data_IF_878267383438
#
_entry.id   IF_878267383438
#
_cell.length_a   1.000
_cell.length_b   1.000
_cell.length_c   1.000
_cell.angle_alpha   90.00
_cell.angle_beta   90.00
_cell.angle_gamma   90.00
#
_symmetry.space_group_name_H-M   'P 1'
#
loop_
_entity.id
_entity.type
_entity.pdbx_description
1 polymer ?
#
# COMPACT_ATOMS: atom_id res chain seq x y z
N UNK A 1 -22.63 -29.73 -16.47
CA UNK A 1 -24.06 -29.87 -15.93
C UNK A 1 -23.59 -28.72 -14.54
N UNK A 2 -22.43 -29.15 -13.87
CA UNK A 2 -21.87 -28.47 -13.03
C UNK A 2 -21.21 -27.55 -12.91
N UNK A 3 -20.25 -27.01 -14.11
CA UNK A 3 -19.56 -26.01 -14.73
C UNK A 3 -20.45 -24.71 -14.21
N UNK A 4 -21.93 -24.52 -15.34
CA UNK A 4 -22.61 -23.35 -15.44
C UNK A 4 -23.50 -22.92 -14.46
N UNK A 5 -23.73 -24.37 -13.14
CA UNK A 5 -23.98 -23.98 -12.12
C UNK A 5 -22.97 -22.94 -11.19
N UNK A 6 -21.77 -23.12 -10.77
CA UNK A 6 -20.63 -22.49 -10.32
C UNK A 6 -20.45 -21.17 -10.69
N UNK A 7 -20.46 -21.27 -12.00
CA UNK A 7 -20.38 -19.37 -12.83
C UNK A 7 -21.67 -18.62 -12.78
N UNK A 8 -23.17 -19.42 -12.53
CA UNK A 8 -23.82 -18.48 -12.39
C UNK A 8 -23.76 -17.99 -10.62
N UNK A 9 -23.59 -18.77 -9.77
CA UNK A 9 -23.49 -18.57 -8.64
C UNK A 9 -22.40 -17.41 -8.24
N UNK A 10 -21.61 -17.54 -9.42
CA UNK A 10 -19.84 -16.17 -8.90
C UNK A 10 -21.04 -15.56 -9.23
N UNK A 11 -21.41 -15.10 -10.74
CA UNK A 11 -21.88 -14.12 -10.78
C UNK A 11 -23.46 -13.37 -10.13
N UNK A 12 -23.85 -14.07 -9.48
CA UNK A 12 -25.25 -13.62 -8.59
C UNK A 12 -24.58 -13.37 -7.39
N UNK A 13 -23.35 -13.76 -7.32
CA UNK A 13 -22.77 -13.56 -5.96
C UNK A 13 -22.27 -11.65 -6.37
N UNK A 14 -21.67 -11.53 -7.44
CA UNK A 14 -21.15 -10.36 -7.76
C UNK A 14 -22.60 -9.66 -8.01
N UNK A 15 -23.54 -9.70 -8.66
CA UNK A 15 -24.47 -8.95 -8.71
C UNK A 15 -25.32 -8.46 -6.95
N UNK A 16 -25.54 -9.31 -6.44
CA UNK A 16 -25.47 -8.83 -5.15
C UNK A 16 -24.69 -8.05 -4.13
N UNK A 17 -23.37 -8.39 -4.70
CA UNK A 17 -22.34 -7.55 -3.87
C UNK A 17 -22.28 -6.09 -4.27
N UNK A 18 -22.63 -6.17 -6.06
CA UNK A 18 -22.68 -4.92 -7.07
C UNK A 18 -23.70 -4.20 -6.28
N UNK A 19 -24.98 -4.88 -6.16
CA UNK A 19 -25.96 -3.80 -5.73
C UNK A 19 -26.13 -3.03 -4.35
N UNK A 20 -25.19 -3.59 -3.40
CA UNK A 20 -25.04 -2.93 -2.11
C UNK A 20 -24.07 -1.73 -2.24
N UNK A 21 -23.23 -1.52 -3.25
CA UNK A 21 -22.27 -0.78 -3.23
C UNK A 21 -23.07 0.51 -4.34
N UNK A 22 -24.36 0.12 -4.71
CA UNK A 22 -25.29 1.56 -5.42
C UNK A 22 -26.15 2.25 -4.45
N UNK A 23 -26.69 1.39 -3.21
CA UNK A 23 -27.11 2.54 -1.97
C UNK A 23 -26.28 3.63 -1.34
N UNK A 24 -25.64 3.46 -1.07
CA UNK A 24 -24.98 4.43 -0.49
C UNK A 24 -24.25 6.25 -1.44
N UNK A 25 -25.72 6.28 -1.96
CA UNK A 25 -25.63 8.16 -2.43
C UNK A 25 -25.87 9.08 -0.97
N UNK A 26 -25.47 9.92 -1.17
CA UNK A 26 -25.51 11.20 -0.53
C UNK A 26 -26.39 11.78 1.00
N UNK A 27 -25.08 11.53 2.16
CA UNK A 27 -25.23 12.78 3.19
C UNK A 27 -24.25 13.78 2.73
N UNK A 28 -24.79 15.07 2.13
CA UNK A 28 -24.58 16.21 2.20
C UNK A 28 -24.26 16.94 3.52
N UNK A 29 -23.92 16.50 4.70
CA UNK A 29 -24.30 17.59 5.90
C UNK A 29 -23.39 19.10 5.46
N UNK A 30 -24.55 20.17 5.30
CA UNK A 30 -23.74 21.02 5.73
C UNK A 30 -23.69 21.27 7.37
N UNK A 31 -22.49 22.17 7.72
CA UNK A 31 -22.64 22.49 9.10
C UNK A 31 -21.86 23.86 8.79
N UNK A 32 -22.91 24.81 8.85
CA UNK A 32 -22.45 26.35 9.31
C UNK A 32 -21.33 26.45 10.53
N UNK A 33 -20.98 27.94 9.74
CA UNK A 33 -20.25 28.98 10.77
C UNK A 33 -20.37 28.52 12.07
N UNK A 34 -18.89 28.73 12.63
CA UNK A 34 -18.65 29.06 14.34
C UNK A 34 -17.52 29.35 14.35
N UNK A 35 -17.37 30.60 13.99
CA UNK A 35 -16.25 31.64 14.08
C UNK A 35 -16.05 32.12 15.88
N UNK A 36 -15.29 31.08 16.75
CA UNK A 36 -14.78 31.24 17.76
C UNK A 36 -13.23 31.55 17.77
N UNK A 37 -13.16 33.02 17.96
CA UNK A 37 -11.81 33.00 18.13
C UNK A 37 -11.06 32.27 19.18
N UNK A 38 -10.21 31.43 19.56
CA UNK A 38 -9.22 31.38 20.80
C UNK A 38 -8.16 32.39 20.76
N UNK A 39 -7.21 32.79 22.26
CA UNK A 39 -6.65 33.68 21.87
C UNK A 39 -5.21 33.07 21.61
N UNK A 40 -4.28 34.24 20.78
CA UNK A 40 -2.83 34.05 21.00
C UNK A 40 -2.58 34.11 22.29
N UNK A 41 -1.79 32.86 22.92
CA UNK A 41 -1.16 32.93 24.03
C UNK A 41 0.39 32.72 24.06
N UNK A 42 0.67 33.52 24.15
CA UNK A 42 2.73 33.30 24.36
C UNK A 42 3.45 32.34 24.51
N UNK A 43 4.24 32.28 23.63
CA UNK A 43 5.27 31.52 24.23
C UNK A 43 5.66 31.69 25.95
N UNK A 44 5.89 30.70 26.23
CA UNK A 44 7.19 30.70 26.46
C UNK A 44 7.72 28.84 27.07
N UNK A 45 8.75 28.64 26.52
CA UNK A 45 9.92 27.62 26.89
C UNK A 45 10.85 27.46 25.93
N UNK A 46 12.21 27.81 25.52
CA UNK A 46 13.12 26.72 24.93
C UNK A 46 12.98 25.49 25.14
N UNK A 47 12.31 24.77 24.44
CA UNK A 47 11.53 23.95 24.05
C UNK A 47 12.80 22.62 23.49
N UNK A 48 13.33 21.92 24.22
CA UNK A 48 14.50 21.18 23.41
C UNK A 48 14.08 20.59 22.51
N UNK A 49 14.41 20.84 21.30
CA UNK A 49 14.06 19.70 20.08
C UNK A 49 13.86 18.19 20.56
N UNK A 50 12.53 17.55 19.76
CA UNK A 50 12.41 16.26 20.60
C UNK A 50 13.22 15.10 19.61
N UNK A 51 13.39 13.62 19.73
CA UNK A 51 14.11 13.17 19.51
C UNK A 51 12.79 12.02 19.57
N UNK A 52 12.57 11.07 18.63
CA UNK A 52 11.63 9.37 19.10
C UNK A 52 12.93 8.78 18.70
N UNK A 53 12.43 7.77 19.77
CA UNK A 53 13.66 6.29 20.23
C UNK A 53 12.05 5.70 20.20
N UNK A 54 12.32 4.85 19.51
CA UNK A 54 11.27 3.21 19.03
C UNK A 54 11.12 2.37 20.69
N UNK A 55 11.76 2.14 21.41
CA UNK A 55 11.78 1.69 23.13
C UNK A 55 12.43 2.31 23.90
N UNK A 56 11.82 1.85 25.69
CA UNK A 56 12.41 2.56 26.73
C UNK A 56 13.43 1.49 26.76
N UNK A 57 14.57 2.08 27.43
CA UNK A 57 15.54 2.32 28.17
C UNK A 57 15.77 0.57 28.52
N UNK A 58 17.05 -0.02 28.34
CA UNK A 58 17.15 -1.68 28.33
C UNK A 58 16.19 -2.10 27.62
N UNK A 59 15.68 -2.01 26.79
CA UNK A 59 14.51 -2.64 25.76
C UNK A 59 15.34 -2.69 24.03
N UNK A 60 15.24 -3.65 23.47
CA UNK A 60 15.57 -3.60 21.89
C UNK A 60 14.86 -4.11 21.31
N UNK A 61 15.16 -4.29 19.60
CA UNK A 61 14.21 -4.57 18.66
C UNK A 61 15.20 -5.86 17.97
N UNK A 62 13.95 -6.68 17.85
CA UNK A 62 14.52 -7.91 16.98
C UNK A 62 14.56 -8.56 15.53
N UNK A 63 13.34 -7.50 14.90
CA UNK A 63 13.05 -7.59 13.54
C UNK A 63 11.82 -6.77 13.46
N UNK A 64 12.10 -6.14 12.06
CA UNK A 64 11.10 -5.20 11.89
C UNK A 64 9.53 -5.58 11.48
N UNK A 65 9.20 -7.12 11.29
CA UNK A 65 8.32 -7.52 11.37
C UNK A 65 7.62 -7.40 11.95
N UNK A 66 8.16 -7.70 13.68
CA UNK A 66 7.44 -7.78 14.84
C UNK A 66 7.88 -6.50 15.49
N UNK A 67 6.90 -5.64 15.95
CA UNK A 67 6.60 -3.75 15.92
C UNK A 67 6.55 -4.11 17.44
N UNK A 68 7.72 -4.87 18.27
CA UNK A 68 7.45 -4.85 19.46
C UNK A 68 8.86 -4.75 20.15
N UNK A 69 9.64 -4.44 21.80
CA UNK A 69 10.61 -4.49 21.95
C UNK A 69 10.87 -5.46 23.32
N UNK A 70 11.65 -5.74 23.21
CA UNK A 70 12.39 -7.05 23.91
C UNK A 70 13.39 -6.84 24.70
N UNK A 71 13.28 -6.97 26.10
CA UNK A 71 14.43 -7.24 27.35
C UNK A 71 15.30 -7.82 27.61
N UNK A 72 14.47 -9.17 27.31
CA UNK A 72 15.43 -10.60 27.69
C UNK A 72 16.44 -11.01 26.43
N UNK A 73 18.00 -10.21 26.91
CA UNK A 73 19.11 -10.86 25.89
C UNK A 73 20.10 -11.66 27.31
N UNK A 74 20.92 -12.02 26.00
CA UNK A 74 22.08 -12.51 26.65
C UNK A 74 23.30 -11.99 26.51
N UNK A 75 22.93 -10.60 25.73
CA UNK A 75 24.33 -9.66 25.15
C UNK A 75 23.84 -8.55 26.40
N UNK A 76 25.17 -7.19 26.19
CA UNK A 76 24.49 -6.10 26.77
C UNK A 76 23.49 -5.03 26.01
N UNK A 77 22.49 -4.56 26.59
CA UNK A 77 21.25 -3.53 25.79
C UNK A 77 22.20 -2.02 26.03
N UNK A 78 22.81 -1.73 24.69
CA UNK A 78 23.09 0.21 24.87
C UNK A 78 21.84 0.60 24.43
N UNK A 79 21.64 1.71 24.53
CA UNK A 79 20.54 3.03 23.81
C UNK A 79 21.22 3.45 22.40
N UNK A 80 20.49 3.42 21.92
CA UNK A 80 20.55 4.02 20.20
C UNK A 80 21.29 5.43 20.42
N UNK A 81 22.44 4.83 19.51
CA UNK A 81 23.57 6.28 19.53
C UNK A 81 22.27 6.94 18.45
N UNK A 82 22.84 8.26 18.65
CA UNK A 82 22.15 9.60 17.76
C UNK A 82 23.41 9.70 16.85
N UNK A 83 22.72 9.78 14.92
CA UNK A 83 23.70 9.90 14.34
C UNK A 83 23.91 11.41 14.24
N UNK A 84 25.06 11.79 13.60
CA UNK A 84 25.60 13.05 13.23
C UNK A 84 24.31 13.92 12.99
N UNK A 85 24.26 15.16 13.71
CA UNK A 85 23.08 16.31 13.53
C UNK A 85 23.79 17.60 12.43
N UNK A 86 22.99 17.43 11.74
CA UNK A 86 23.27 18.21 10.61
C UNK A 86 22.06 19.78 11.30
N UNK A 87 22.42 21.36 10.01
CA UNK A 87 22.04 22.06 10.06
C UNK A 87 20.77 22.16 8.71
N UNK A 88 19.83 22.98 9.05
CA UNK A 88 19.22 23.35 7.60
C UNK A 88 19.83 23.80 6.47
N UNK A 89 21.17 24.12 6.48
CA UNK A 89 22.06 24.05 5.09
C UNK A 89 22.97 22.95 5.00
N UNK A 90 22.51 21.64 5.58
CA UNK A 90 23.89 20.63 5.41
C UNK A 90 25.16 20.72 6.42
N UNK A 91 25.18 21.20 6.57
CA UNK A 91 26.50 21.58 7.82
C UNK A 91 26.49 20.57 8.95
N UNK A 92 27.18 20.19 8.71
CA UNK A 92 27.17 19.03 10.54
C UNK A 92 27.16 20.00 11.50
N UNK A 93 26.53 20.28 12.39
CA UNK A 93 26.15 20.72 13.98
C UNK A 93 26.81 20.25 15.04
N UNK A 94 26.84 21.23 15.96
CA UNK A 94 28.13 20.84 16.73
C UNK A 94 27.28 20.35 18.18
N UNK A 95 25.84 20.51 17.90
CA UNK A 95 25.05 20.08 19.19
C UNK A 95 25.14 18.57 18.90
N UNK A 96 25.03 18.03 20.41
CA UNK A 96 24.96 16.32 20.71
C UNK A 96 23.68 15.71 21.37
N UNK A 97 23.23 14.98 21.48
CA UNK A 97 22.36 13.85 21.69
C UNK A 97 21.88 14.65 23.31
N UNK A 98 22.33 15.38 24.15
CA UNK A 98 21.80 15.81 25.14
C UNK A 98 21.07 17.80 24.97
N UNK A 99 20.91 17.39 23.87
CA UNK A 99 20.20 18.63 23.05
C UNK A 99 18.85 18.49 22.81
N UNK A 100 18.51 16.75 22.61
CA UNK A 100 17.58 16.60 22.36
C UNK A 100 16.18 15.79 23.86
N UNK A 101 15.16 16.03 23.99
CA UNK A 101 14.23 15.89 24.45
C UNK A 101 13.76 14.59 23.97
N UNK A 102 14.00 13.04 24.40
CA UNK A 102 14.02 11.73 23.75
C UNK A 102 12.09 11.30 24.49
N UNK A 103 12.00 11.21 23.36
CA UNK A 103 10.46 10.31 23.72
C UNK A 103 10.33 8.96 23.42
N UNK A 104 10.22 8.34 24.37
CA UNK A 104 10.20 6.52 23.68
C UNK A 104 8.59 6.46 23.53
N UNK A 105 8.67 5.60 22.25
CA UNK A 105 7.00 5.36 21.49
C UNK A 105 7.35 4.57 20.35
N UNK A 106 6.64 3.81 19.77
CA UNK A 106 6.61 3.75 18.44
C UNK A 106 5.35 4.14 17.92
N UNK A 107 5.83 5.16 16.93
CA UNK A 107 5.03 6.28 16.48
C UNK A 107 3.98 5.38 14.98
N UNK A 108 4.30 4.37 14.56
CA UNK A 108 4.08 3.87 13.66
C UNK A 108 3.09 3.08 13.53
N UNK A 109 1.63 2.94 12.80
CA UNK A 109 0.12 2.47 12.74
C UNK A 109 0.46 1.35 11.72
N UNK A 110 1.15 1.23 10.60
CA UNK A 110 0.76 0.54 9.28
C UNK A 110 1.78 -0.33 9.25
N UNK A 111 2.91 -0.09 9.77
CA UNK A 111 4.28 -1.22 9.86
C UNK A 111 5.70 0.20 9.98
N UNK A 112 6.50 -0.59 9.57
CA UNK A 112 7.92 0.23 9.55
C UNK A 112 8.96 -0.46 8.43
N UNK A 113 9.86 0.51 8.19
CA UNK A 113 10.86 -0.56 7.28
C UNK A 113 12.30 0.21 7.84
N UNK A 114 13.08 -0.41 7.29
CA UNK A 114 14.55 0.32 7.87
C UNK A 114 15.43 1.00 7.24
N UNK A 115 15.69 2.30 7.55
CA UNK A 115 16.70 2.93 6.95
C UNK A 115 17.51 2.58 6.88
N UNK A 116 18.25 1.96 5.79
CA UNK A 116 20.16 1.36 5.67
C UNK A 116 20.54 2.68 4.89
N UNK A 117 22.15 2.65 5.30
CA UNK A 117 23.07 3.33 4.66
C UNK A 117 23.90 2.26 4.17
N UNK A 118 23.91 1.20 3.82
CA UNK A 118 24.37 0.06 3.15
C UNK A 118 23.76 -0.64 1.82
N UNK A 119 24.23 -0.71 1.12
CA UNK A 119 24.31 -1.44 -0.40
C UNK A 119 23.32 -2.27 -0.31
N UNK A 120 21.90 -2.47 -1.06
CA UNK A 120 21.77 -1.24 -2.39
C UNK A 120 21.48 0.07 -2.57
N UNK A 121 20.42 -0.17 -1.01
CA UNK A 121 19.37 1.11 -0.96
C UNK A 121 20.37 2.05 0.05
N UNK A 122 20.77 3.07 -1.21
CA UNK A 122 21.51 4.61 -0.17
C UNK A 122 20.16 5.56 0.22
N UNK A 123 19.41 5.19 0.99
CA UNK A 123 18.38 6.18 1.72
C UNK A 123 19.74 7.37 2.22
N UNK A 124 19.71 8.44 1.44
CA UNK A 124 20.40 9.53 1.47
C UNK A 124 19.45 10.43 2.58
N UNK A 125 19.90 10.30 4.13
CA UNK A 125 18.99 10.87 5.11
C UNK A 125 20.03 11.60 6.15
N UNK A 126 19.49 12.94 6.54
CA UNK A 126 20.17 14.08 7.23
C UNK A 126 19.54 14.45 8.70
N UNK A 127 19.98 14.17 9.82
CA UNK A 127 18.94 13.91 11.31
C UNK A 127 19.33 15.60 11.41
N UNK A 128 18.13 16.70 11.83
CA UNK A 128 18.33 17.91 11.86
C UNK A 128 18.33 18.36 13.36
N UNK A 129 18.97 19.40 13.31
CA UNK A 129 19.03 19.94 14.86
C UNK A 129 17.91 20.28 15.28
N UNK A 130 16.44 20.46 14.84
CA UNK A 130 15.12 20.59 14.73
C UNK A 130 14.34 19.27 15.29
N UNK A 131 14.87 17.83 14.98
CA UNK A 131 14.81 16.53 15.33
C UNK A 131 13.95 16.08 13.94
N UNK A 132 13.96 16.69 12.74
CA UNK A 132 13.25 15.93 11.56
C UNK A 132 14.25 15.57 11.02
N UNK A 133 14.23 14.31 10.21
CA UNK A 133 15.00 13.96 9.05
C UNK A 133 14.93 14.73 7.47
N UNK A 134 15.90 15.19 7.09
CA UNK A 134 15.71 15.74 6.05
C UNK A 134 16.22 14.08 5.04
N UNK A 135 15.37 13.73 4.13
CA UNK A 135 15.81 12.90 2.73
C UNK A 135 15.88 13.74 1.64
N UNK A 136 17.61 13.73 1.28
CA UNK A 136 17.84 14.28 -0.21
C UNK A 136 17.48 13.48 -1.24
N UNK A 137 15.70 13.80 -1.69
CA UNK A 137 15.73 12.86 -2.98
C UNK A 137 15.90 13.19 -4.50
N UNK A 138 17.18 14.22 -4.44
CA UNK A 138 17.68 14.69 -5.52
C UNK A 138 17.99 13.06 -6.64
N UNK A 139 18.24 12.23 -6.34
CA UNK A 139 18.51 11.24 -6.75
C UNK A 139 17.11 10.25 -7.36
N UNK A 140 16.55 10.62 -6.87
CA UNK A 140 14.87 9.72 -7.38
C UNK A 140 13.72 10.78 -8.55
N UNK A 141 14.04 11.64 -8.54
CA UNK A 141 12.93 12.93 -9.06
C UNK A 141 11.87 13.16 -8.43
N UNK A 142 11.98 12.64 -6.74
CA UNK A 142 11.01 12.82 -5.73
C UNK A 142 11.27 14.39 -5.08
N UNK A 143 10.35 14.91 -4.61
CA UNK A 143 10.09 16.18 -3.92
C UNK A 143 11.04 16.01 -2.80
N UNK A 144 11.97 16.53 -2.16
CA UNK A 144 12.65 16.82 -0.88
C UNK A 144 11.45 16.58 0.11
N UNK A 145 11.82 15.48 1.07
CA UNK A 145 10.67 14.89 2.20
C UNK A 145 11.47 15.10 2.71
N UNK A 146 10.61 16.19 4.35
CA UNK A 146 10.93 16.56 5.38
C UNK A 146 9.98 14.84 6.59
N UNK A 147 10.65 14.22 7.35
CA UNK A 147 9.92 13.62 8.28
C UNK A 147 9.96 14.15 9.61
N UNK A 148 8.70 13.94 10.08
CA UNK A 148 8.42 14.57 11.36
C UNK A 148 8.56 13.55 12.51
N UNK A 149 9.10 13.73 13.91
CA UNK A 149 8.73 12.68 14.85
C UNK A 149 7.85 11.92 14.94
N UNK A 150 6.74 11.98 14.62
CA UNK A 150 5.66 10.98 14.48
C UNK A 150 5.83 9.66 12.94
N UNK A 151 6.93 9.84 12.36
CA UNK A 151 6.90 9.47 10.89
C UNK A 151 8.44 8.62 11.05
N UNK A 152 9.01 8.83 12.21
CA UNK A 152 10.25 7.62 12.17
C UNK A 152 10.63 7.69 14.16
N UNK A 153 11.11 6.53 13.79
CA UNK A 153 12.14 6.34 15.42
C UNK A 153 13.38 5.77 15.35
N UNK A 154 14.33 5.89 16.07
CA UNK A 154 15.90 5.26 16.54
C UNK A 154 15.27 3.87 17.33
N UNK A 155 16.12 3.16 16.85
CA UNK A 155 15.55 1.42 17.32
C UNK A 155 17.44 0.87 17.73
N UNK A 156 17.05 0.27 19.03
CA UNK A 156 18.45 -0.59 19.35
C UNK A 156 18.77 -1.59 18.03
N UNK A 157 19.36 -2.54 18.07
CA UNK A 157 18.58 -3.71 17.51
C UNK A 157 19.86 -4.76 17.86
N UNK A 158 19.65 -5.91 18.16
CA UNK A 158 20.27 -7.04 18.89
C UNK A 158 21.07 -7.80 17.53
N UNK A 159 22.27 -7.15 17.80
CA UNK A 159 23.62 -7.88 16.54
C UNK A 159 24.57 -9.12 17.20
N UNK A 160 25.58 -9.44 16.29
CA UNK A 160 26.58 -10.28 17.22
C UNK A 160 27.09 -10.33 18.18
N UNK A 161 27.36 -8.70 18.15
CA UNK A 161 28.42 -8.41 18.90
C UNK A 161 27.73 -7.18 20.36
N UNK A 162 26.70 -7.18 20.30
CA UNK A 162 25.63 -6.07 21.16
C UNK A 162 24.37 -5.40 20.45
N UNK A 163 24.17 -4.70 21.00
CA UNK A 163 23.21 -3.77 20.03
C UNK A 163 23.62 -2.53 19.30
N UNK A 164 23.14 -2.47 18.17
CA UNK A 164 23.76 -1.14 17.14
C UNK A 164 22.14 -0.43 16.67
N UNK A 165 22.44 0.64 16.81
CA UNK A 165 21.35 1.71 16.05
C UNK A 165 20.58 1.63 14.78
N UNK A 166 19.66 1.38 14.37
CA UNK A 166 19.03 1.81 12.76
C UNK A 166 17.58 2.71 13.21
N UNK A 167 17.70 3.65 11.93
CA UNK A 167 16.71 4.44 12.12
C UNK A 167 15.36 3.63 11.39
N UNK A 168 14.09 3.66 11.83
CA UNK A 168 12.97 2.97 11.75
C UNK A 168 12.08 4.44 11.30
N UNK A 169 11.48 3.80 9.99
CA UNK A 169 10.79 4.46 9.23
C UNK A 169 9.27 4.22 9.23
N UNK A 170 8.30 4.94 9.40
CA UNK A 170 6.81 4.48 9.42
C UNK A 170 6.26 4.32 8.07
N UNK A 171 5.59 3.27 8.01
CA UNK A 171 4.91 3.16 6.17
C UNK A 171 3.77 4.35 6.12
N UNK A 172 4.22 5.12 5.15
CA UNK A 172 2.67 6.08 4.67
C UNK A 172 1.46 5.06 5.21
N UNK A 173 0.21 5.79 5.30
CA UNK A 173 -1.01 4.73 5.46
C UNK A 173 -1.39 4.47 3.74
N UNK A 174 -1.72 3.21 4.28
CA UNK A 174 -1.69 2.99 2.49
C UNK A 174 -3.27 3.55 1.86
N UNK A 175 -2.52 4.84 1.70
CA UNK A 175 -4.12 5.39 0.66
C UNK A 175 -3.56 4.82 -0.50
N UNK A 176 -4.45 4.16 -0.61
CA UNK A 176 -5.30 3.12 -1.98
C UNK A 176 -6.21 4.73 -2.81
N UNK A 177 -5.04 5.63 -3.30
CA UNK A 177 -5.23 6.26 -4.53
C UNK A 177 -5.18 5.39 -5.46
N UNK A 178 -6.35 4.04 -5.31
CA UNK A 178 -6.36 3.20 -7.15
C UNK A 178 -7.32 4.21 -7.68
N UNK A 179 -6.97 5.50 -8.46
CA UNK A 179 -8.12 6.46 -9.00
C UNK A 179 -9.24 5.57 -8.85
N UNK A 180 -10.30 6.16 -8.60
CA UNK A 180 -11.47 6.32 -8.47
C UNK A 180 -12.05 5.79 -10.35
N UNK A 181 -11.56 6.85 -11.46
CA UNK A 181 -11.87 5.81 -12.59
C UNK A 181 -11.31 4.61 -12.88
N UNK A 182 -10.29 3.81 -12.54
CA UNK A 182 -9.95 2.87 -12.56
C UNK A 182 -10.79 1.40 -12.02
N UNK A 183 -11.18 1.86 -11.08
CA UNK A 183 -12.07 0.96 -10.33
C UNK A 183 -13.65 1.31 -10.87
N UNK A 184 -13.79 2.03 -11.11
CA UNK A 184 -15.45 2.75 -12.08
C UNK A 184 -15.57 1.77 -13.34
N UNK A 185 -13.93 2.40 -14.26
CA UNK A 185 -13.98 1.42 -15.65
C UNK A 185 -13.94 0.04 -15.58
N UNK A 186 -13.72 -0.55 -14.63
CA UNK A 186 -13.25 -2.09 -14.45
C UNK A 186 -14.90 -2.54 -14.14
N UNK A 187 -15.66 -1.97 -13.32
CA UNK A 187 -17.15 -2.11 -12.35
C UNK A 187 -17.66 -2.18 -14.26
N UNK A 188 -17.91 -1.01 -15.04
CA UNK A 188 -18.58 -0.87 -15.91
C UNK A 188 -18.48 -1.95 -17.27
N UNK A 189 -17.07 -2.31 -17.08
CA UNK A 189 -16.92 -3.40 -18.44
C UNK A 189 -17.52 -4.39 -18.28
N UNK A 190 -17.69 -5.35 -16.45
CA UNK A 190 -17.86 -6.69 -16.25
C UNK A 190 -19.48 -6.49 -16.74
N UNK A 191 -20.58 -5.71 -16.46
CA UNK A 191 -22.31 -6.51 -16.77
C UNK A 191 -22.21 -6.01 -18.59
N UNK A 192 -21.27 -5.63 -19.45
CA UNK A 192 -20.90 -5.62 -21.03
C UNK A 192 -20.23 -6.85 -21.42
N UNK A 193 -18.95 -7.57 -20.75
CA UNK A 193 -18.59 -8.17 -20.88
C UNK A 193 -19.65 -9.62 -20.80
N UNK A 194 -20.42 -9.77 -19.53
CA UNK A 194 -21.31 -10.57 -19.30
C UNK A 194 -22.24 -10.84 -20.40
N UNK A 195 -23.16 -9.37 -20.85
CA UNK A 195 -24.18 -9.30 -22.20
C UNK A 195 -23.39 -9.93 -23.40
N UNK A 196 -22.60 -9.81 -23.87
CA UNK A 196 -21.69 -9.77 -24.74
C UNK A 196 -21.96 -11.85 -24.45
N UNK A 197 -21.32 -11.92 -24.06
CA UNK A 197 -21.07 -13.41 -23.32
C UNK A 197 -22.51 -14.40 -23.86
N UNK A 198 -23.82 -13.91 -23.11
CA UNK A 198 -24.81 -14.08 -22.94
C UNK A 198 -25.79 -14.27 -24.15
N UNK A 199 -25.75 -12.87 -25.24
CA UNK A 199 -26.06 -13.03 -26.68
C UNK A 199 -25.43 -13.96 -27.25
N UNK A 200 -23.79 -13.98 -27.40
CA UNK A 200 -23.59 -15.04 -28.07
C UNK A 200 -23.33 -16.36 -27.87
N UNK A 201 -23.93 -16.79 -27.02
CA UNK A 201 -24.54 -17.82 -26.21
C UNK A 201 -25.65 -18.59 -26.25
N UNK A 202 -26.85 -17.45 -26.48
CA UNK A 202 -28.44 -17.32 -26.25
C UNK A 202 -28.64 -17.32 -27.65
N UNK A 203 -28.10 -17.24 -28.65
CA UNK A 203 -28.78 -16.73 -30.27
C UNK A 203 -27.74 -18.07 -31.21
N UNK A 204 -28.35 -18.88 -31.18
CA UNK A 204 -27.86 -20.11 -31.85
C UNK A 204 -27.10 -19.70 -33.13
N UNK A 205 -27.81 -18.52 -33.68
CA UNK A 205 -27.92 -18.16 -35.01
C UNK A 205 -26.77 -17.46 -35.42
N UNK A 206 -25.83 -16.87 -34.46
CA UNK A 206 -25.04 -16.22 -34.36
C UNK A 206 -23.78 -16.95 -33.69
N UNK A 207 -24.12 -18.79 -33.72
CA UNK A 207 -22.40 -19.30 -33.61
C UNK A 207 -22.12 -19.81 -34.79
N UNK A 208 -21.59 -18.61 -35.85
CA UNK A 208 -20.94 -19.00 -37.24
C UNK A 208 -19.42 -19.33 -36.71
N UNK A 209 -18.67 -19.51 -37.52
CA UNK A 209 -17.05 -19.80 -36.54
C UNK A 209 -16.59 -18.53 -36.11
N UNK A 210 -16.75 -17.03 -36.51
CA UNK A 210 -16.42 -16.11 -35.71
C UNK A 210 -16.82 -15.62 -34.59
N UNK A 211 -18.15 -16.29 -34.16
CA UNK A 211 -18.94 -16.38 -33.22
C UNK A 211 -17.95 -17.63 -32.02
N UNK A 212 -17.52 -18.23 -32.10
CA UNK A 212 -16.87 -19.69 -31.66
C UNK A 212 -16.00 -19.41 -31.03
N UNK A 213 -15.17 -18.52 -31.84
CA UNK A 213 -13.70 -18.01 -31.36
C UNK A 213 -13.86 -16.73 -30.13
N UNK A 214 -15.03 -15.80 -30.65
CA UNK A 214 -15.22 -14.47 -29.66
C UNK A 214 -15.37 -15.28 -28.57
N UNK A 215 -16.38 -16.01 -28.03
CA UNK A 215 -16.87 -16.59 -27.28
C UNK A 215 -16.09 -16.66 -25.69
N UNK A 216 -14.87 -17.74 -25.86
CA UNK A 216 -14.10 -17.90 -25.57
C UNK A 216 -12.82 -16.87 -24.84
N UNK A 217 -12.69 -15.75 -26.00
CA UNK A 217 -11.91 -13.99 -25.40
C UNK A 217 -12.76 -13.81 -24.61
N UNK A 218 -13.98 -13.25 -24.91
CA UNK A 218 -14.58 -12.72 -23.54
C UNK A 218 -14.59 -13.37 -22.12
N UNK A 219 -15.09 -15.10 -22.54
CA UNK A 219 -15.04 -15.86 -21.16
C UNK A 219 -14.01 -15.59 -20.41
N UNK A 220 -12.15 -15.16 -20.96
CA UNK A 220 -11.04 -15.15 -20.24
C UNK A 220 -11.19 -13.83 -19.94
N UNK A 221 -11.49 -12.69 -20.65
CA UNK A 221 -11.48 -11.10 -20.27
C UNK A 221 -12.66 -10.95 -18.69
N UNK A 222 -13.53 -11.68 -18.92
CA UNK A 222 -14.77 -11.65 -17.72
C UNK A 222 -13.71 -12.11 -16.50
N UNK A 223 -13.53 -13.42 -16.60
CA UNK A 223 -12.38 -14.01 -15.50
C UNK A 223 -10.89 -13.11 -15.26
N UNK A 224 -10.55 -12.63 -15.88
CA UNK A 224 -9.26 -11.87 -15.50
C UNK A 224 -9.91 -10.15 -14.98
N UNK A 225 -11.13 -9.65 -15.42
CA UNK A 225 -11.30 -8.36 -14.47
C UNK A 225 -12.24 -8.66 -13.31
N UNK A 226 -13.17 -10.05 -13.01
CA UNK A 226 -13.49 -10.12 -11.91
C UNK A 226 -12.09 -10.63 -10.73
N UNK A 227 -10.97 -11.40 -10.95
CA UNK A 227 -10.25 -11.25 -10.52
C UNK A 227 -9.42 -10.32 -9.73
N UNK A 228 -9.39 -9.31 -10.74
CA UNK A 228 -9.26 -7.89 -10.05
C UNK A 228 -9.69 -7.12 -9.62
N UNK A 229 -11.06 -7.26 -9.89
CA UNK A 229 -12.19 -6.37 -9.08
C UNK A 229 -11.93 -7.26 -7.63
N UNK A 230 -11.53 -8.61 -7.34
CA UNK A 230 -11.40 -9.23 -6.10
C UNK A 230 -10.42 -8.77 -5.62
N UNK A 231 -9.17 -8.76 -5.73
CA UNK A 231 -7.88 -8.38 -5.77
C UNK A 231 -8.08 -6.56 -5.06
N UNK A 232 -8.99 -5.86 -5.29
CA UNK A 232 -9.34 -3.95 -5.72
C UNK A 232 -9.89 -4.35 -4.56
N UNK A 233 -11.14 -4.82 -4.45
CA UNK A 233 -12.33 -4.46 -3.33
C UNK A 233 -11.53 -5.08 -2.15
N UNK A 234 -11.07 -6.57 -1.70
CA UNK A 234 -10.77 -7.85 -1.18
C UNK A 234 -9.90 -7.43 0.24
N UNK A 235 -8.88 -6.35 -1.13
CA UNK A 235 -7.51 -5.62 -0.13
C UNK A 235 -7.89 -4.01 0.92
N UNK A 236 -9.15 -4.10 0.57
CA UNK A 236 -9.91 -2.95 1.29
C UNK A 236 -10.25 -3.80 2.57
N UNK A 237 -10.08 -4.87 2.91
CA UNK A 237 -10.98 -5.67 4.08
C UNK A 237 -9.55 -6.26 4.35
N UNK A 238 -9.38 -6.45 5.91
CA UNK A 238 -8.45 -7.02 6.58
C UNK A 238 -8.16 -8.59 6.75
N UNK A 239 -9.36 -9.16 5.58
CA UNK A 239 -8.97 -10.47 5.18
C UNK A 239 -7.77 -10.96 4.23
N UNK A 240 -6.65 -10.59 4.28
CA UNK A 240 -5.32 -10.97 3.60
C UNK A 240 -5.07 -12.23 3.51
N UNK A 241 -6.29 -13.29 3.49
CA UNK A 241 -5.53 -14.88 3.63
C UNK A 241 -4.52 -14.53 1.92
N UNK A 242 -3.49 -15.29 2.48
CA UNK A 242 -2.31 -15.29 1.62
C UNK A 242 -2.72 -16.17 0.45
N UNK A 243 -3.29 -17.31 0.67
CA UNK A 243 -3.90 -17.91 -0.35
C UNK A 243 -4.78 -18.16 -1.51
N UNK A 244 -5.59 -16.69 -0.93
CA UNK A 244 -6.77 -16.31 -1.78
C UNK A 244 -6.28 -15.16 -2.77
N UNK A 245 -5.49 -14.32 -2.17
CA UNK A 245 -4.54 -13.86 -3.28
C UNK A 245 -3.19 -13.80 -4.04
N UNK A 246 -2.87 -15.63 -3.65
CA UNK A 246 -2.50 -16.06 -4.42
C UNK A 246 -2.98 -16.76 -5.72
N UNK A 247 -4.25 -17.16 -5.47
CA UNK A 247 -5.18 -17.86 -5.94
C UNK A 247 -5.76 -16.88 -7.22
N UNK A 248 -6.28 -15.64 -6.51
CA UNK A 248 -6.83 -14.40 -7.46
C UNK A 248 -5.43 -13.90 -8.43
N UNK A 249 -3.85 -14.16 -8.14
CA UNK A 249 -3.22 -13.26 -8.96
C UNK A 249 -2.69 -14.77 -10.55
N UNK A 250 -3.51 -16.01 -10.05
CA UNK A 250 -3.11 -17.32 -10.80
C UNK A 250 -4.54 -17.50 -11.80
N UNK A 251 -5.24 -16.70 -11.68
CA UNK A 251 -6.49 -16.46 -12.32
C UNK A 251 -6.33 -14.90 -13.61
N UNK A 252 -6.02 -13.91 -12.35
CA UNK A 252 -6.19 -12.87 -13.57
C UNK A 252 -4.64 -13.57 -14.37
N UNK A 253 -3.18 -13.73 -14.53
CA UNK A 253 -2.17 -13.91 -15.49
C UNK A 253 -2.83 -15.06 -16.53
N UNK A 254 -3.53 -16.14 -15.64
CA UNK A 254 -4.31 -17.11 -16.52
C UNK A 254 -5.05 -16.69 -17.97
N UNK A 255 -5.89 -15.64 -17.59
CA UNK A 255 -7.28 -15.22 -18.01
C UNK A 255 -6.37 -14.23 -19.07
N UNK A 256 -5.53 -13.09 -18.70
CA UNK A 256 -4.97 -12.17 -19.86
C UNK A 256 -4.43 -13.29 -20.61
N UNK A 257 -3.63 -14.15 -20.21
CA UNK A 257 -2.60 -15.01 -21.37
C UNK A 257 -3.29 -16.14 -22.51
N UNK A 258 -4.54 -16.29 -21.50
CA UNK A 258 -5.69 -16.59 -22.89
C UNK A 258 -6.68 -16.09 -23.37
N UNK A 259 -6.75 -14.76 -22.85
CA UNK A 259 -7.11 -13.90 -23.59
C UNK A 259 -6.48 -13.33 -25.04
N UNK A 260 -4.69 -13.22 -24.81
CA UNK A 260 -4.03 -13.02 -25.97
C UNK A 260 -4.17 -13.94 -26.66
N UNK A 261 -3.86 -15.20 -26.57
CA UNK A 261 -4.07 -16.59 -27.37
C UNK A 261 -5.06 -16.46 -27.86
N UNK A 262 -6.40 -16.00 -27.69
CA UNK A 262 -7.64 -16.05 -28.61
C UNK A 262 -8.06 -14.58 -29.67
N UNK A 263 -7.21 -13.56 -28.92
CA UNK A 263 -6.95 -12.36 -29.80
C UNK A 263 -6.24 -13.15 -31.04
N UNK A 264 -5.03 -13.51 -31.29
CA UNK A 264 -4.00 -13.87 -31.98
C UNK A 264 -4.82 -15.19 -33.13
N UNK A 265 -5.77 -16.15 -32.07
CA UNK A 265 -6.79 -16.76 -33.19
C UNK A 265 -8.08 -15.78 -34.07
N UNK A 266 -8.27 -14.74 -33.77
CA UNK A 266 -9.03 -14.14 -34.01
C UNK A 266 -8.41 -13.46 -34.92
N UNK A 267 -7.00 -13.10 -34.96
CA UNK A 267 -6.51 -12.16 -35.59
C UNK A 267 -6.40 -13.31 -37.53
N UNK A 268 -5.77 -13.99 -36.92
CA UNK A 268 -5.99 -15.69 -37.96
C UNK A 268 -7.26 -15.51 -38.89
N UNK A 269 -8.04 -15.97 -37.95
CA UNK A 269 -9.52 -16.25 -38.58
C UNK A 269 -9.86 -15.19 -39.34
N UNK A 270 -9.60 -13.71 -38.73
CA UNK A 270 -9.98 -12.57 -39.66
C UNK A 270 -9.12 -12.58 -40.85
N UNK A 271 -8.45 -12.82 -41.34
CA UNK A 271 -6.97 -12.96 -42.00
C UNK A 271 -7.18 -14.28 -43.11
N UNK A 272 -7.74 -15.17 -42.59
CA UNK A 272 -7.85 -16.29 -43.87
C UNK A 272 -9.60 -15.78 -44.63
N UNK A 273 -10.18 -14.78 -44.07
CA UNK A 273 -11.41 -15.05 -44.31
C UNK A 273 -11.45 -13.88 -45.40
N UNK A 274 -10.40 -12.82 -45.40
CA UNK A 274 -10.61 -11.88 -46.34
C UNK A 274 -8.99 -12.23 -47.60
#
# INVERSE_FOLDING_TARGET
MGTRRIIVVIVLWFCANVQCAGTSMISRRDSSHGNISRPKRSLPDSKKPKLSICCPPDAFMLTAKVMKCFTNSSKPINDPEVPQIYREDLQPSSKDQTSFEMIHRIPCKHGIYEMTREPPTFDVFYLLETGQIFLNSSTNQVAHTYMSIDDYCLSSWMGPNGTFTRIIACYPPLKREIPLPYTISLVLSMPFLAATFLIYASLPELRNIHGMTLMPYVASLFWGYVGLAVVQFGAASPWHHKGFCIFAAFIIHFSFLSSFFWLNVMCFDIWWTF
#
